data_IF_978706353189
#
_entry.id   IF_978706353189
#
_cell.length_a   1.000
_cell.length_b   1.000
_cell.length_c   1.000
_cell.angle_alpha   90.00
_cell.angle_beta   90.00
_cell.angle_gamma   90.00
#
_symmetry.space_group_name_H-M   'P 1'
#
loop_
_entity.id
_entity.type
_entity.pdbx_description
1 polymer ?
#
# COMPACT_ATOMS: atom_id res chain seq x y z
N UNK A 1 -3.12 0.40 -21.79
CA UNK A 1 -3.69 1.17 -21.18
C UNK A 1 -2.65 1.64 -20.01
N UNK A 2 -1.79 2.48 -19.84
CA UNK A 2 -0.99 2.65 -18.90
C UNK A 2 -1.37 2.83 -17.16
N UNK A 3 -0.73 3.02 -16.31
CA UNK A 3 -1.09 3.14 -14.62
C UNK A 3 -1.98 4.69 -15.05
N UNK A 4 -1.39 5.74 -15.66
CA UNK A 4 -2.13 7.27 -15.53
C UNK A 4 -3.59 7.14 -15.62
N UNK A 5 -3.61 6.56 -17.14
CA UNK A 5 -5.17 6.55 -17.67
C UNK A 5 -6.37 5.64 -16.85
N UNK A 6 -5.34 4.34 -15.85
CA UNK A 6 -6.16 4.01 -15.02
C UNK A 6 -6.55 4.25 -13.54
N UNK A 7 -5.76 5.39 -13.28
CA UNK A 7 -6.31 5.92 -11.82
C UNK A 7 -6.96 7.24 -12.59
N UNK A 8 -6.91 7.43 -13.38
CA UNK A 8 -8.26 8.55 -14.05
C UNK A 8 -9.67 8.23 -13.73
N UNK A 9 -9.36 6.77 -14.69
CA UNK A 9 -10.52 6.26 -14.73
C UNK A 9 -11.26 5.72 -13.04
N UNK A 10 -10.51 5.25 -12.46
CA UNK A 10 -10.44 5.27 -10.89
C UNK A 10 -10.91 6.33 -9.94
N UNK A 11 -10.32 7.41 -10.50
CA UNK A 11 -10.80 8.58 -9.85
C UNK A 11 -12.49 9.23 -10.25
N UNK A 12 -12.44 9.02 -11.45
CA UNK A 12 -14.47 9.50 -11.93
C UNK A 12 -15.16 8.33 -11.26
N UNK A 13 -14.56 6.82 -11.58
CA UNK A 13 -15.50 5.47 -11.07
C UNK A 13 -15.88 6.07 -9.59
N UNK A 14 -15.04 6.79 -8.23
CA UNK A 14 -14.71 6.63 -7.46
C UNK A 14 -15.65 8.16 -6.87
N UNK A 15 -15.52 9.06 -7.77
CA UNK A 15 -15.50 10.68 -7.47
C UNK A 15 -17.36 10.64 -7.59
N UNK A 16 -18.29 9.43 -8.26
CA UNK A 16 -19.47 9.25 -9.18
C UNK A 16 -20.16 8.21 -8.04
N UNK A 17 -19.89 7.26 -7.26
CA UNK A 17 -20.11 6.56 -6.54
C UNK A 17 -20.53 6.45 -4.92
N UNK A 18 -21.80 6.25 -4.18
CA UNK A 18 -21.98 6.82 -3.62
C UNK A 18 -22.09 5.56 -2.87
N UNK A 19 -21.29 5.79 -1.38
CA UNK A 19 -21.11 4.24 -0.42
C UNK A 19 -21.68 4.71 0.81
N UNK A 20 -22.75 4.13 1.48
CA UNK A 20 -23.09 4.67 2.73
C UNK A 20 -22.11 3.62 3.78
N UNK A 21 -21.86 5.03 4.60
CA UNK A 21 -21.34 5.00 5.85
C UNK A 21 -21.47 5.41 6.66
N UNK A 22 -22.19 6.06 6.93
CA UNK A 22 -22.92 6.95 8.08
C UNK A 22 -23.03 6.08 9.20
N UNK A 23 -23.19 6.93 10.20
CA UNK A 23 -23.56 5.83 11.99
C UNK A 23 -22.92 4.79 12.09
N UNK A 24 -21.46 4.87 11.89
CA UNK A 24 -20.30 3.75 12.24
C UNK A 24 -19.71 4.46 13.41
N UNK A 25 -19.21 3.57 14.21
CA UNK A 25 -18.41 3.70 15.13
C UNK A 25 -16.90 3.80 14.62
N UNK A 26 -16.38 2.50 13.72
CA UNK A 26 -15.26 2.57 13.82
C UNK A 26 -15.19 2.30 12.12
N UNK A 27 -14.61 2.30 11.29
CA UNK A 27 -14.14 1.71 9.90
C UNK A 27 -12.81 0.70 10.33
N UNK A 28 -13.09 -0.83 9.94
CA UNK A 28 -12.17 -1.41 9.60
C UNK A 28 -11.53 -2.45 8.40
N UNK A 29 -10.22 -2.15 8.00
CA UNK A 29 -9.79 -2.21 6.60
C UNK A 29 -9.78 -3.71 6.72
N UNK A 30 -9.43 -4.77 5.79
CA UNK A 30 -9.11 -6.31 5.93
C UNK A 30 -8.92 -6.44 4.82
N UNK A 31 -7.49 -7.71 4.56
CA UNK A 31 -7.51 -8.18 3.60
C UNK A 31 -6.42 -8.97 3.59
N UNK A 32 -6.05 -9.75 2.84
CA UNK A 32 -4.82 -11.23 2.87
C UNK A 32 -2.98 -10.59 1.80
N UNK A 33 -1.95 -10.71 2.50
CA UNK A 33 -1.29 -10.21 1.94
C UNK A 33 -0.73 -9.01 1.49
N UNK A 34 -0.72 -8.80 -0.21
CA UNK A 34 -0.46 -7.57 -0.74
C UNK A 34 -1.99 -6.41 -0.38
N UNK A 35 -2.55 -7.12 -0.24
CA UNK A 35 -4.57 -6.15 0.31
C UNK A 35 -4.38 -6.01 1.57
N UNK A 36 -3.85 -6.92 2.57
CA UNK A 36 -3.97 -6.74 3.75
C UNK A 36 -2.93 -5.22 3.96
N UNK A 37 -1.54 -5.29 3.25
CA UNK A 37 -0.71 -4.17 3.27
C UNK A 37 -0.74 -2.97 2.75
N UNK A 38 -2.56 -2.91 1.60
CA UNK A 38 -2.87 -1.72 1.20
C UNK A 38 -4.20 -1.13 2.50
N UNK A 39 -5.04 -2.22 3.13
CA UNK A 39 -5.43 -1.92 4.32
C UNK A 39 -5.17 -1.08 4.99
N UNK A 40 -3.61 -1.67 5.23
CA UNK A 40 -2.34 -1.06 6.90
C UNK A 40 -2.89 0.50 6.22
N UNK A 41 -2.51 0.79 5.00
CA UNK A 41 -2.04 2.29 4.17
C UNK A 41 -3.67 2.82 4.40
N UNK A 42 -4.13 2.29 3.49
CA UNK A 42 -5.75 2.78 3.95
C UNK A 42 -6.61 3.12 5.09
N UNK A 43 -6.55 2.47 6.02
CA UNK A 43 -6.68 2.88 7.50
C UNK A 43 -6.33 4.29 7.84
N UNK A 44 -4.88 3.97 8.24
CA UNK A 44 -4.34 5.17 8.54
C UNK A 44 -4.70 6.37 7.72
N UNK A 45 -4.80 6.09 6.34
CA UNK A 45 -4.97 7.58 5.56
C UNK A 45 -6.76 8.01 5.65
N UNK A 46 -7.25 6.82 6.37
CA UNK A 46 -8.67 7.11 6.42
C UNK A 46 -9.08 7.79 7.71
N UNK A 47 -7.89 7.42 8.59
CA UNK A 47 -8.40 8.16 10.44
C UNK A 47 -7.56 9.65 9.95
N UNK A 48 -6.26 9.42 9.23
CA UNK A 48 -6.02 10.86 9.08
C UNK A 48 -6.91 12.27 8.08
N UNK A 49 -7.42 11.33 7.48
CA UNK A 49 -8.59 12.58 6.53
C UNK A 49 -9.41 12.87 7.07
N UNK A 50 -10.41 12.21 7.79
CA UNK A 50 -11.94 11.28 8.24
C UNK A 50 -11.77 12.26 9.48
N UNK A 51 -10.81 12.01 10.28
CA UNK A 51 -10.88 12.09 11.92
C UNK A 51 -11.51 10.65 12.48
N UNK A 52 -12.16 9.79 11.67
CA UNK A 52 -12.49 8.72 12.29
C UNK A 52 -11.83 7.50 12.84
N UNK A 53 -11.83 6.97 13.65
CA UNK A 53 -11.05 5.70 14.03
C UNK A 53 -11.13 5.16 13.11
N UNK A 54 -9.84 4.13 12.12
CA UNK A 54 -9.97 3.48 11.10
C UNK A 54 -8.61 2.37 12.06
N UNK A 55 -8.56 1.02 11.41
CA UNK A 55 -7.57 -0.13 11.67
C UNK A 55 -7.64 -0.72 10.80
N UNK A 56 -6.68 -1.86 10.42
CA UNK A 56 -6.17 -2.86 9.86
C UNK A 56 -6.09 -3.92 10.35
N UNK A 57 -7.01 -5.20 10.01
CA UNK A 57 -6.57 -6.48 10.42
C UNK A 57 -6.18 -7.12 9.28
N UNK A 58 -6.10 -8.62 9.60
CA UNK A 58 -5.50 -10.10 8.47
C UNK A 58 -6.79 -10.29 8.19
N UNK A 59 -7.38 -11.11 6.95
CA UNK A 59 -8.79 -11.33 6.89
C UNK A 59 -9.13 -12.50 8.12
N UNK A 60 -8.32 -13.15 8.56
CA UNK A 60 -8.26 -14.21 9.55
C UNK A 60 -8.41 -14.09 10.67
N UNK A 61 -8.15 -12.80 11.11
CA UNK A 61 -8.08 -12.65 12.51
C UNK A 61 -9.91 -12.07 12.75
N UNK A 62 -10.48 -11.91 11.68
CA UNK A 62 -12.05 -11.27 11.60
C UNK A 62 -12.81 -13.05 12.06
N UNK A 63 -12.19 -13.92 11.61
CA UNK A 63 -12.90 -15.39 11.79
C UNK A 63 -12.29 -15.87 13.07
N UNK A 64 -10.90 -16.06 13.09
CA UNK A 64 -10.26 -16.83 14.18
C UNK A 64 -10.30 -16.20 15.51
N UNK A 65 -10.46 -15.15 15.70
CA UNK A 65 -9.97 -14.03 16.64
C UNK A 65 -11.32 -12.91 16.75
N UNK A 66 -12.59 -13.31 16.42
CA UNK A 66 -13.21 -11.99 16.07
C UNK A 66 -13.36 -11.14 17.67
N UNK A 67 -13.49 -12.26 18.73
CA UNK A 67 -13.53 -10.45 20.03
C UNK A 67 -12.67 -10.01 20.11
N UNK A 68 -10.97 -10.01 19.53
CA UNK A 68 -10.49 -9.13 19.76
C UNK A 68 -10.12 -8.03 18.80
N UNK A 69 -11.07 -8.26 17.70
CA UNK A 69 -11.07 -6.80 16.59
C UNK A 69 -12.50 -6.55 16.52
N UNK A 70 -13.72 -7.58 16.80
CA UNK A 70 -14.97 -6.64 16.91
C UNK A 70 -15.31 -6.09 18.34
N UNK A 71 -15.42 -5.09 19.23
CA UNK A 71 -15.87 -4.60 20.37
C UNK A 71 -17.46 -4.43 20.16
N UNK A 72 -18.36 -5.65 21.09
CA UNK A 72 -19.56 -5.85 20.90
C UNK A 72 -20.03 -4.37 21.23
N UNK A 73 -21.49 -4.24 20.76
CA UNK A 73 -22.11 -3.02 20.60
C UNK A 73 -21.97 -2.06 20.18
N UNK A 74 -20.64 -2.06 19.57
CA UNK A 74 -20.46 -1.29 18.24
C UNK A 74 -20.72 -1.01 17.03
N UNK A 75 -20.92 -0.40 16.34
CA UNK A 75 -20.72 -0.44 14.77
C UNK A 75 -19.98 0.31 13.55
N UNK A 76 -20.20 -0.96 12.89
CA UNK A 76 -18.36 -1.47 12.28
C UNK A 76 -18.70 -0.84 10.39
N UNK A 77 -18.20 -0.44 9.44
CA UNK A 77 -17.88 -0.32 8.59
C UNK A 77 -16.93 -1.51 8.15
N UNK A 78 -17.10 -2.56 7.93
CA UNK A 78 -15.92 -3.39 7.26
C UNK A 78 -15.40 -2.92 5.91
N UNK A 79 -13.94 -3.09 5.21
CA UNK A 79 -13.99 -3.15 4.12
C UNK A 79 -13.06 -4.15 3.70
N UNK A 80 -13.40 -5.00 2.61
CA UNK A 80 -12.77 -5.85 2.80
C UNK A 80 -12.41 -5.74 1.41
N UNK A 81 -10.97 -5.95 1.26
CA UNK A 81 -10.35 -5.30 0.05
C UNK A 81 -9.66 -6.99 -0.81
N UNK A 82 -9.74 -7.60 -1.77
CA UNK A 82 -8.96 -8.97 -2.24
C UNK A 82 -9.62 -8.32 -4.18
N UNK A 83 -8.20 -8.25 -4.62
CA UNK A 83 -8.03 -7.76 -6.16
C UNK A 83 -8.99 -9.28 -7.02
N UNK A 84 -8.69 -10.16 -6.97
CA UNK A 84 -9.70 -11.35 -7.37
C UNK A 84 -11.24 -11.75 -6.99
N UNK A 85 -11.61 -10.79 -5.59
CA UNK A 85 -12.91 -11.73 -5.28
C UNK A 85 -13.65 -12.45 -4.94
N UNK A 86 -12.12 -13.58 -4.62
CA UNK A 86 -12.21 -14.89 -4.74
C UNK A 86 -11.20 -15.44 -3.65
N UNK A 87 -10.95 -14.72 -3.07
CA UNK A 87 -9.82 -15.14 -1.42
C UNK A 87 -10.71 -15.67 -0.89
N UNK A 88 -9.91 -17.23 -0.26
CA UNK A 88 -10.80 -17.84 1.08
C UNK A 88 -10.42 -16.98 2.03
N UNK A 89 -9.95 -16.32 2.78
CA UNK A 89 -10.29 -15.70 3.80
C UNK A 89 -11.17 -14.59 4.25
N UNK A 90 -11.07 -14.06 2.99
CA UNK A 90 -12.03 -12.75 2.78
C UNK A 90 -13.69 -13.09 2.43
N UNK A 91 -13.70 -14.29 1.98
CA UNK A 91 -15.06 -14.93 1.91
C UNK A 91 -15.75 -15.26 3.08
N UNK A 92 -14.78 -16.00 3.55
CA UNK A 92 -14.93 -16.71 5.21
C UNK A 92 -15.43 -15.57 6.32
N UNK A 93 -14.31 -14.56 6.16
CA UNK A 93 -15.00 -13.35 7.05
C UNK A 93 -15.82 -12.91 6.81
N UNK A 94 -16.35 -12.27 5.50
CA UNK A 94 -17.22 -11.55 4.77
C UNK A 94 -18.52 -12.49 5.54
N UNK A 95 -18.50 -13.63 5.19
CA UNK A 95 -19.71 -15.06 5.65
C UNK A 95 -20.02 -14.45 7.24
N UNK A 96 -18.72 -14.39 8.05
CA UNK A 96 -18.76 -15.14 9.25
C UNK A 96 -19.49 -13.29 9.80
N UNK A 97 -19.41 -12.52 9.35
CA UNK A 97 -19.75 -11.07 9.91
C UNK A 97 -21.17 -10.76 9.45
N UNK A 98 -22.21 -11.59 8.34
CA UNK A 98 -22.74 -10.86 7.16
C UNK A 98 -23.93 -10.79 8.17
N UNK A 99 -24.43 -11.54 9.08
CA UNK A 99 -25.45 -11.52 9.96
C UNK A 99 -25.74 -11.05 10.94
N UNK A 100 -24.59 -9.94 11.57
CA UNK A 100 -24.51 -8.73 13.00
C UNK A 100 -24.76 -7.55 11.99
N UNK A 101 -26.07 -7.32 13.13
CA UNK A 101 -27.37 -6.11 12.32
C UNK A 101 -25.82 -4.93 12.79
N UNK A 102 -25.02 -4.70 13.65
CA UNK A 102 -24.19 -3.61 13.78
C UNK A 102 -22.61 -3.67 12.70
N UNK A 103 -23.02 -4.36 11.64
CA UNK A 103 -21.54 -4.08 10.99
C UNK A 103 -22.19 -3.91 9.54
N UNK A 104 -22.08 -3.36 9.05
CA UNK A 104 -21.94 -3.33 7.57
C UNK A 104 -20.41 -3.57 6.46
N UNK A 105 -20.50 -4.42 5.67
CA UNK A 105 -19.55 -4.46 4.92
C UNK A 105 -19.46 -3.67 3.50
N UNK A 106 -18.12 -3.51 2.87
CA UNK A 106 -18.00 -3.13 1.48
C UNK A 106 -16.56 -3.90 1.07
N UNK A 107 -17.05 -3.82 -0.58
CA UNK A 107 -16.19 -5.27 -1.04
C UNK A 107 -15.61 -4.11 -2.04
N UNK A 108 -14.03 -4.08 -1.69
CA UNK A 108 -13.29 -3.43 -2.61
C UNK A 108 -12.75 -4.63 -3.83
N UNK A 109 -12.60 -4.88 -4.89
CA UNK A 109 -11.93 -5.39 -5.62
C UNK A 109 -11.85 -4.90 -7.15
N UNK A 110 -11.34 -5.79 -8.02
CA UNK A 110 -11.12 -5.75 -9.36
C UNK A 110 -12.01 -6.66 -10.37
N UNK A 111 -13.16 -7.25 -10.13
CA UNK A 111 -13.96 -7.90 -10.71
C UNK A 111 -14.82 -7.30 -9.80
N UNK A 112 -16.36 -6.90 -10.38
CA UNK A 112 -17.74 -7.18 -9.37
C UNK A 112 -18.21 -8.17 -9.14
N UNK A 113 -18.34 -9.18 -10.48
CA UNK A 113 -19.01 -10.59 -10.85
C UNK A 113 -18.02 -11.49 -9.76
N UNK A 114 -18.04 -11.77 -8.55
CA UNK A 114 -17.75 -12.17 -7.73
C UNK A 114 -17.87 -12.60 -6.59
N UNK A 115 -18.03 -14.03 -5.85
CA UNK A 115 -18.46 -14.10 -4.65
C UNK A 115 -18.43 -13.02 -3.37
N UNK A 116 -17.39 -12.84 -3.53
CA UNK A 116 -17.38 -11.78 -2.35
C UNK A 116 -17.41 -10.13 -2.42
N UNK A 117 -18.13 -9.93 -3.79
CA UNK A 117 -19.02 -8.70 -4.42
C UNK A 117 -21.01 -9.38 -4.43
N UNK A 118 -21.14 -10.36 -3.94
CA UNK A 118 -22.31 -11.07 -4.13
C UNK A 118 -22.07 -11.25 -1.91
N UNK A 119 -21.59 -11.52 -1.45
CA UNK A 119 -21.38 -11.59 0.19
C UNK A 119 -21.38 -10.21 0.73
N UNK A 120 -20.96 -8.96 -0.14
CA UNK A 120 -20.66 -7.45 0.70
C UNK A 120 -22.11 -6.61 0.68
N UNK A 121 -22.39 -5.97 1.65
CA UNK A 121 -23.79 -5.13 1.35
C UNK A 121 -22.97 -3.81 0.38
N UNK A 122 -21.95 -3.62 0.21
CA UNK A 122 -21.91 -2.73 -0.92
C UNK A 122 -20.46 -3.04 -1.87
N UNK A 123 -20.17 -2.32 -3.00
CA UNK A 123 -19.70 -3.16 -3.91
C UNK A 123 -18.79 -1.94 -4.36
N UNK A 124 -17.15 -1.52 -4.00
CA UNK A 124 -16.37 -0.50 -5.53
C UNK A 124 -15.72 -1.60 -5.87
N UNK A 125 -15.76 -2.08 -7.33
CA UNK A 125 -15.28 -2.51 -8.29
C UNK A 125 -15.04 -1.97 -8.99
N UNK A 126 -13.48 -1.70 -9.45
CA UNK A 126 -12.43 -1.59 -10.34
C UNK A 126 -12.34 -2.15 -11.65
N UNK A 127 -13.55 -2.73 -12.45
CA UNK A 127 -13.40 -3.97 -13.36
C UNK A 127 -12.97 -3.33 -14.51
N UNK A 128 -12.37 -1.90 -14.79
CA UNK A 128 -11.19 -1.45 -15.46
C UNK A 128 -9.95 -1.95 -15.74
N UNK A 129 -9.87 -2.39 -14.55
CA UNK A 129 -8.23 -3.23 -13.95
C UNK A 129 -8.17 -4.79 -14.68
N UNK A 130 -7.46 -4.76 -15.87
CA UNK A 130 -7.00 -6.13 -16.24
C UNK A 130 -5.68 -6.54 -15.96
N UNK A 131 -5.44 -6.94 -14.93
CA UNK A 131 -4.03 -7.21 -14.37
C UNK A 131 -3.85 -9.14 -14.70
N UNK A 132 -2.90 -9.47 -15.28
CA UNK A 132 -2.90 -10.69 -15.53
C UNK A 132 -1.50 -11.06 -14.58
N UNK A 133 -0.75 -10.61 -13.68
CA UNK A 133 0.43 -11.14 -13.35
C UNK A 133 -0.20 -11.82 -12.19
N UNK A 134 0.55 -12.66 -11.95
CA UNK A 134 0.36 -13.31 -10.18
C UNK A 134 0.68 -11.77 -9.22
N UNK A 135 1.21 -11.19 -9.29
CA UNK A 135 2.05 -10.20 -8.38
C UNK A 135 0.98 -8.74 -8.75
N UNK A 136 0.66 -8.51 -7.62
CA UNK A 136 -0.37 -6.91 -7.63
C UNK A 136 0.64 -5.83 -8.12
N UNK A 137 0.31 -4.95 -9.04
CA UNK A 137 0.80 -3.73 -9.16
C UNK A 137 -0.25 -2.74 -9.50
N UNK A 138 -0.62 -2.73 -10.70
CA UNK A 138 -2.22 -1.83 -11.32
C UNK A 138 -3.06 -1.69 -10.33
N UNK A 139 -3.45 -3.26 -10.24
CA UNK A 139 -4.40 -3.06 -9.11
C UNK A 139 -4.20 -2.82 -7.56
N UNK A 140 -3.05 -3.38 -6.93
CA UNK A 140 -2.34 -2.43 -5.96
C UNK A 140 -2.49 -1.17 -6.14
N UNK A 141 -1.96 -0.30 -7.11
CA UNK A 141 -1.66 1.33 -7.16
C UNK A 141 -3.26 1.70 -7.20
N UNK A 142 -4.42 1.45 -8.43
CA UNK A 142 -6.17 1.80 -8.70
C UNK A 142 -6.41 1.21 -7.31
N UNK A 143 -7.08 -0.12 -6.40
CA UNK A 143 -7.43 0.46 -5.32
C UNK A 143 -7.04 0.76 -4.37
N UNK A 144 -5.45 0.98 -3.67
CA UNK A 144 -5.25 2.32 -2.87
C UNK A 144 -5.70 3.51 -3.05
N UNK A 145 -5.46 4.21 -4.28
CA UNK A 145 -6.04 5.41 -4.75
C UNK A 145 -7.71 5.64 -4.78
N UNK A 146 -8.30 4.64 -5.48
CA UNK A 146 -9.95 3.98 -5.03
C UNK A 146 -10.19 4.79 -3.16
N UNK A 147 -9.51 4.11 -2.45
CA UNK A 147 -9.80 4.13 -0.93
C UNK A 147 -9.12 5.84 -0.57
N UNK A 148 -8.42 6.20 -0.80
CA UNK A 148 -8.18 7.50 -1.14
C UNK A 148 -9.03 8.51 -1.48
N UNK A 149 -9.53 8.11 -2.38
CA UNK A 149 -10.52 9.17 -2.90
C UNK A 149 -11.97 9.00 -2.34
N UNK A 150 -11.96 7.79 -2.04
CA UNK A 150 -13.53 7.32 -1.09
C UNK A 150 -13.33 8.10 0.64
N UNK A 151 -11.72 8.41 0.71
CA UNK A 151 -11.92 8.89 2.59
C UNK A 151 -11.93 10.40 2.15
N UNK A 152 -11.24 10.85 0.84
CA UNK A 152 -11.21 12.27 0.64
C UNK A 152 -12.54 12.67 0.77
N UNK A 153 -13.69 11.96 -0.13
CA UNK A 153 -15.07 12.31 0.37
C UNK A 153 -15.78 12.32 0.90
N UNK A 154 -15.24 11.85 1.86
CA UNK A 154 -16.50 11.41 3.23
C UNK A 154 -16.05 12.87 4.29
N UNK A 155 -15.33 13.87 3.84
CA UNK A 155 -14.90 14.90 4.24
C UNK A 155 -15.54 16.12 3.49
N UNK A 156 -16.48 17.36 4.43
CA UNK A 156 -15.96 18.44 3.96
C UNK A 156 -14.81 19.43 3.22
N UNK A 157 -13.85 19.21 3.64
CA UNK A 157 -12.66 19.85 2.65
C UNK A 157 -12.52 19.06 1.07
N UNK A 158 -12.32 20.41 0.33
CA UNK A 158 -11.94 19.94 -1.10
C UNK A 158 -10.24 20.16 -1.24
N UNK A 159 -9.73 20.27 -0.18
CA UNK A 159 -8.19 20.34 -0.96
C UNK A 159 -7.95 18.72 -0.66
N UNK A 160 -8.09 17.38 -0.30
CA UNK A 160 -7.96 16.27 -0.51
C UNK A 160 -8.10 15.98 -1.93
N UNK A 161 -9.91 16.10 -2.28
CA UNK A 161 -9.88 15.76 -3.61
C UNK A 161 -9.05 16.73 -4.81
N UNK A 162 -9.31 17.97 -4.66
CA UNK A 162 -8.34 18.58 -5.22
C UNK A 162 -6.72 17.91 -5.64
N UNK A 163 -5.82 17.64 -4.41
CA UNK A 163 -4.58 17.10 -4.42
C UNK A 163 -4.55 16.11 -5.48
N UNK A 164 -5.61 14.89 -5.25
CA UNK A 164 -5.65 13.40 -5.51
C UNK A 164 -6.27 13.34 -6.95
N UNK A 165 -6.66 14.59 -7.51
CA UNK A 165 -7.33 15.23 -8.99
C UNK A 165 -5.72 15.55 -9.81
N UNK A 166 -4.54 15.53 -9.21
CA UNK A 166 -3.48 15.50 -9.75
C UNK A 166 -2.62 14.26 -9.95
N UNK A 167 -2.47 13.12 -8.82
CA UNK A 167 -1.99 12.14 -8.90
C UNK A 167 -1.58 11.68 -10.28
N UNK A 168 -2.85 11.02 -11.00
CA UNK A 168 -2.85 10.20 -12.39
C UNK A 168 -1.68 11.13 -13.62
N UNK A 169 -1.60 12.30 -13.33
CA UNK A 169 -0.76 13.20 -14.10
C UNK A 169 0.84 12.65 -13.36
N UNK A 170 0.66 12.87 -12.11
CA UNK A 170 2.21 12.92 -11.58
C UNK A 170 2.84 11.20 -11.68
N UNK A 171 2.07 10.58 -11.29
CA UNK A 171 2.29 8.97 -11.70
C UNK A 171 2.65 8.80 -13.32
N UNK A 172 2.14 9.12 -13.96
CA UNK A 172 2.91 8.93 -15.25
C UNK A 172 3.91 9.61 -15.94
N UNK A 173 4.30 10.68 -14.87
CA UNK A 173 5.32 11.39 -15.23
C UNK A 173 6.31 10.11 -14.21
N UNK A 174 5.90 9.59 -13.63
CA UNK A 174 7.09 9.30 -12.73
C UNK A 174 7.20 8.03 -13.34
N UNK A 175 6.38 7.20 -13.93
CA UNK A 175 6.90 6.13 -15.03
C UNK A 175 7.74 6.42 -16.02
N UNK A 176 8.41 7.54 -16.25
CA UNK A 176 9.01 8.19 -17.21
C UNK A 176 10.59 7.97 -17.10
N UNK A 177 10.51 8.08 -15.45
CA UNK A 177 11.67 7.98 -15.01
C UNK A 177 12.52 6.21 -14.22
N UNK A 178 11.81 5.15 -14.81
CA UNK A 178 12.42 3.79 -14.84
C UNK A 178 14.24 3.80 -14.31
N UNK A 179 14.89 4.90 -15.05
CA UNK A 179 16.48 4.80 -15.06
C UNK A 179 16.33 5.33 -13.47
N UNK A 180 15.84 5.83 -12.39
CA UNK A 180 16.06 6.14 -11.18
C UNK A 180 16.17 4.77 -10.10
N UNK A 181 15.63 3.67 -10.74
CA UNK A 181 15.69 2.74 -9.36
C UNK A 181 16.99 1.86 -9.94
N UNK A 182 17.42 2.04 -11.38
CA UNK A 182 17.93 0.66 -11.79
C UNK A 182 19.04 0.43 -11.46
N UNK A 183 20.31 1.69 -10.90
CA UNK A 183 21.40 1.32 -10.20
C UNK A 183 21.32 0.61 -9.18
N UNK A 184 20.37 0.60 -8.42
CA UNK A 184 19.96 -0.08 -7.08
C UNK A 184 19.86 -1.33 -7.53
N UNK A 185 18.82 -1.59 -7.95
CA UNK A 185 18.13 -2.63 -8.87
C UNK A 185 18.72 -3.92 -8.96
N UNK A 186 20.67 -3.21 -9.92
CA UNK A 186 20.70 -4.35 -10.70
C UNK A 186 22.06 -4.18 -9.74
N UNK A 187 22.54 -3.80 -9.01
CA UNK A 187 23.50 -4.09 -8.02
C UNK A 187 23.63 -5.44 -6.98
N UNK A 188 24.30 -6.32 -7.72
CA UNK A 188 24.51 -7.50 -6.66
C UNK A 188 25.39 -7.42 -5.77
N UNK A 189 25.78 -6.37 -5.45
CA UNK A 189 26.47 -6.93 -4.40
C UNK A 189 25.86 -6.18 -2.86
N UNK A 190 24.54 -5.33 -3.18
CA UNK A 190 23.25 -5.27 -2.08
C UNK A 190 22.55 -6.33 -1.94
N UNK A 191 22.69 -7.35 -0.80
CA UNK A 191 21.76 -8.35 -0.78
C UNK A 191 20.71 -8.25 0.00
N UNK A 192 20.52 -7.67 0.89
CA UNK A 192 19.24 -7.02 2.16
C UNK A 192 19.09 -5.92 1.69
N UNK A 193 17.50 -5.99 1.37
CA UNK A 193 16.59 -4.33 1.10
C UNK A 193 15.84 -4.77 2.97
N UNK A 194 16.09 -3.13 2.93
CA UNK A 194 14.81 -3.04 3.91
C UNK A 194 13.80 -1.83 3.59
N UNK A 195 13.02 -1.64 3.95
CA UNK A 195 12.04 -0.71 3.54
C UNK A 195 10.90 0.00 5.16
N UNK A 196 11.66 1.61 4.81
CA UNK A 196 11.22 2.34 6.50
C UNK A 196 10.47 3.38 5.75
N UNK A 197 9.01 3.28 6.28
CA UNK A 197 8.13 3.93 6.14
C UNK A 197 7.41 4.19 7.39
N UNK A 198 6.70 5.85 7.84
CA UNK A 198 6.19 6.03 8.81
C UNK A 198 4.67 6.43 8.60
N UNK A 199 3.60 6.35 9.33
CA UNK A 199 2.23 6.49 9.28
C UNK A 199 1.35 5.73 8.68
N UNK A 200 0.98 6.15 7.48
CA UNK A 200 0.18 5.26 6.14
C UNK A 200 1.31 4.81 5.44
N UNK A 201 2.43 5.23 5.69
CA UNK A 201 3.71 4.56 4.60
C UNK A 201 4.31 3.83 5.05
N UNK A 202 4.15 2.98 6.10
CA UNK A 202 4.43 1.68 6.85
C UNK A 202 3.70 0.85 5.92
N UNK A 203 1.97 0.38 5.63
CA UNK A 203 1.66 -0.54 4.58
C UNK A 203 2.40 -0.49 3.36
N UNK A 204 2.79 0.80 2.72
CA UNK A 204 3.97 0.94 1.56
C UNK A 204 5.40 0.32 1.75
N UNK A 205 6.07 0.89 2.66
CA UNK A 205 7.22 -0.61 2.82
C UNK A 205 6.92 -1.75 3.33
N UNK A 206 5.57 -1.92 3.40
CA UNK A 206 5.51 -3.77 3.91
C UNK A 206 5.20 -4.18 2.86
N UNK A 207 4.24 -3.40 1.83
CA UNK A 207 3.91 -3.92 0.30
C UNK A 207 5.44 -3.63 -0.38
N UNK A 208 6.76 -2.68 -0.58
CA UNK A 208 7.57 -3.13 -1.20
C UNK A 208 8.37 -4.41 -0.86
N UNK A 209 8.17 -4.58 0.30
CA UNK A 209 9.13 -5.77 1.00
C UNK A 209 8.62 -6.86 0.58
N UNK A 210 7.17 -6.68 0.33
CA UNK A 210 6.70 -8.01 -0.57
C UNK A 210 7.00 -8.37 -1.83
N UNK A 211 6.54 -7.46 -2.70
CA UNK A 211 6.97 -7.15 -4.04
C UNK A 211 8.22 -7.72 -4.48
N UNK A 212 9.45 -7.31 -3.42
CA UNK A 212 10.72 -7.41 -4.00
C UNK A 212 10.82 -8.70 -3.55
N UNK A 213 10.22 -9.46 -2.40
CA UNK A 213 10.64 -10.57 -2.02
C UNK A 213 9.98 -12.23 -2.90
N UNK A 214 8.37 -11.61 -3.66
CA UNK A 214 8.05 -12.35 -4.09
C UNK A 214 8.96 -12.34 -5.53
N UNK A 215 8.81 -11.56 -6.26
CA UNK A 215 9.92 -11.42 -7.74
C UNK A 215 11.25 -12.11 -7.31
N UNK A 216 12.32 -11.96 -6.20
CA UNK A 216 13.35 -11.84 -6.48
C UNK A 216 13.73 -13.43 -5.37
N UNK A 217 12.91 -13.21 -4.16
CA UNK A 217 13.56 -14.02 -3.42
C UNK A 217 14.72 -13.60 -2.71
N UNK A 218 15.06 -11.94 -2.60
CA UNK A 218 15.51 -11.34 -1.79
C UNK A 218 15.16 -11.20 -0.72
N UNK A 219 16.18 -10.87 0.29
CA UNK A 219 16.07 -11.14 1.92
C UNK A 219 15.94 -9.46 2.35
N UNK A 220 14.47 -9.37 2.53
CA UNK A 220 13.15 -8.42 2.47
C UNK A 220 13.15 -8.23 4.14
N UNK A 221 13.00 -7.21 4.25
CA UNK A 221 12.05 -6.50 5.52
C UNK A 221 11.73 -5.08 5.55
N UNK A 222 10.48 -4.90 6.60
CA UNK A 222 10.16 -3.34 6.61
C UNK A 222 9.65 -3.05 7.85
N UNK A 223 9.89 -1.71 8.38
CA UNK A 223 10.01 -1.52 9.70
C UNK A 223 9.30 0.19 9.67
N UNK A 224 8.50 0.96 11.11
CA UNK A 224 8.19 2.16 10.75
C UNK A 224 9.77 2.65 10.98
N UNK A 225 9.81 4.02 10.60
CA UNK A 225 11.03 4.23 10.19
C UNK A 225 12.09 4.60 11.84
N UNK A 226 11.33 5.08 12.41
CA UNK A 226 11.99 5.42 14.07
C UNK A 226 12.44 3.93 14.94
N UNK A 227 11.44 2.95 14.57
CA UNK A 227 11.46 1.70 15.23
C UNK A 227 12.54 0.79 14.77
N UNK A 228 13.16 1.07 13.47
CA UNK A 228 14.15 0.98 12.98
C UNK A 228 15.59 0.44 14.00
N UNK A 229 15.60 1.63 14.29
CA UNK A 229 16.93 1.99 15.33
C UNK A 229 16.33 1.21 16.81
N UNK A 230 15.25 0.61 17.79
CA UNK A 230 15.39 -0.20 18.73
C UNK A 230 15.58 -1.74 17.91
N UNK A 231 17.12 -1.79 17.82
CA UNK A 231 17.03 -3.11 17.30
C UNK A 231 17.74 -3.56 16.30
N UNK A 232 16.67 -3.33 15.26
CA UNK A 232 16.27 -3.95 13.91
C UNK A 232 17.59 -3.14 13.52
N UNK A 233 17.87 -1.87 13.68
CA UNK A 233 19.43 -1.84 13.17
C UNK A 233 20.39 -2.20 13.23
N UNK A 234 20.50 -2.89 13.89
CA UNK A 234 21.98 -4.24 14.10
C UNK A 234 22.28 -4.93 13.24
N UNK A 235 21.69 -5.04 11.99
CA UNK A 235 21.91 -6.24 11.00
C UNK A 235 22.56 -4.93 9.97
N UNK A 236 22.85 -3.70 9.86
CA UNK A 236 22.87 -2.67 8.64
C UNK A 236 24.26 -3.06 8.66
N UNK A 237 24.90 -3.33 7.02
CA UNK A 237 26.03 -3.79 6.45
C UNK A 237 26.36 -3.03 5.41
N UNK A 238 27.42 -3.25 4.95
CA UNK A 238 27.75 -2.84 3.86
C UNK A 238 27.04 -3.00 2.42
N UNK A 239 26.40 -4.55 2.83
CA UNK A 239 25.64 -5.52 1.77
C UNK A 239 23.90 -5.00 1.54
N UNK A 240 23.83 -3.69 3.07
CA UNK A 240 22.66 -3.50 2.90
C UNK A 240 21.64 -2.30 2.74
N UNK A 241 20.96 -2.51 1.38
CA UNK A 241 20.38 -0.88 0.82
C UNK A 241 18.68 -0.53 1.91
N UNK A 242 18.55 0.32 2.15
CA UNK A 242 17.84 1.46 3.07
C UNK A 242 16.76 2.06 2.13
N UNK A 243 15.60 1.12 1.89
CA UNK A 243 14.65 2.39 1.48
C UNK A 243 14.00 3.11 2.39
N UNK A 244 14.02 4.60 2.31
CA UNK A 244 13.30 5.04 3.32
C UNK A 244 12.85 6.17 2.12
N UNK A 245 11.21 6.04 3.06
CA UNK A 245 9.90 6.99 2.28
C UNK A 245 9.46 8.17 3.35
N UNK A 246 10.10 8.87 2.63
CA UNK A 246 10.66 10.61 3.16
C UNK A 246 8.96 11.39 3.39
N UNK A 247 9.16 11.98 4.08
CA UNK A 247 8.06 13.19 4.54
C UNK A 247 8.08 14.50 4.57
N UNK A 248 7.64 15.53 3.86
CA UNK A 248 7.86 16.50 5.01
C UNK A 248 7.81 16.70 6.51
N UNK A 249 6.82 16.05 7.34
CA UNK A 249 6.65 16.09 8.74
C UNK A 249 7.49 15.17 9.53
N UNK A 250 8.61 14.32 8.92
CA UNK A 250 9.45 13.61 9.47
C UNK A 250 11.13 14.14 9.08
N UNK A 251 11.13 15.21 8.28
CA UNK A 251 12.28 15.12 7.56
C UNK A 251 13.55 15.52 8.92
N UNK A 252 13.36 16.08 9.84
CA UNK A 252 14.70 16.16 10.76
C UNK A 252 14.76 14.50 11.17
N UNK A 253 14.05 13.74 11.60
CA UNK A 253 14.26 12.33 11.85
C UNK A 253 14.54 11.30 11.05
N UNK A 254 14.25 11.90 9.69
CA UNK A 254 14.45 10.67 8.89
C UNK A 254 16.32 11.08 8.50
N UNK A 255 16.48 12.37 8.58
CA UNK A 255 18.08 12.82 7.85
C UNK A 255 18.68 12.16 9.23
N UNK A 256 18.42 12.35 10.45
CA UNK A 256 19.12 11.90 11.23
C UNK A 256 19.39 10.16 11.39
N UNK A 257 18.06 9.13 10.77
CA UNK A 257 18.52 8.16 10.36
C UNK A 257 18.90 7.22 9.63
N UNK A 258 19.18 8.30 8.46
CA UNK A 258 19.83 8.33 7.04
C UNK A 258 21.28 8.07 7.67
N UNK A 259 22.15 9.10 8.43
CA UNK A 259 23.26 9.05 9.02
C UNK A 259 23.71 8.13 10.01
N UNK A 260 22.51 7.48 10.93
CA UNK A 260 22.81 6.45 11.66
C UNK A 260 23.09 5.20 10.97
N UNK A 261 22.19 5.22 9.61
CA UNK A 261 22.23 4.06 8.74
C UNK A 261 23.77 4.06 7.88
N UNK A 262 24.23 5.40 7.65
CA UNK A 262 25.56 5.60 6.67
C UNK A 262 26.65 5.32 7.32
N UNK A 263 26.30 5.17 8.55
CA UNK A 263 27.16 5.47 9.72
C UNK A 263 27.86 3.87 10.23
N UNK A 264 26.87 2.83 9.36
CA UNK A 264 26.88 1.32 9.87
C UNK A 264 27.33 0.71 8.12
N UNK A 265 27.50 1.47 7.27
CA UNK A 265 28.06 1.15 6.04
C UNK A 265 26.51 1.08 5.04
N UNK A 266 25.38 1.15 5.73
CA UNK A 266 24.20 1.05 5.05
C UNK A 266 24.11 1.69 3.73
N UNK A 267 23.46 1.23 2.62
CA UNK A 267 23.22 2.25 1.34
C UNK A 267 21.56 2.82 1.00
N UNK A 268 21.32 3.99 1.30
CA UNK A 268 19.88 4.35 1.74
C UNK A 268 19.54 5.18 0.35
N UNK A 269 18.47 4.77 0.06
CA UNK A 269 17.73 5.02 -1.16
C UNK A 269 16.60 5.89 -0.28
N UNK A 270 16.69 7.42 -0.64
CA UNK A 270 15.30 7.94 -0.61
C UNK A 270 14.56 8.22 -1.77
N UNK A 271 13.13 8.01 -1.10
CA UNK A 271 12.17 8.19 -2.07
C UNK A 271 11.16 9.50 -1.21
N UNK A 272 10.59 10.22 -1.61
CA UNK A 272 9.82 11.61 -1.27
C UNK A 272 10.27 13.13 -1.21
N UNK A 273 9.76 13.70 -1.13
CA UNK A 273 9.58 15.09 -0.75
C UNK A 273 11.55 15.31 -0.30
N UNK A 274 12.28 16.02 -0.49
CA UNK A 274 13.02 16.16 0.19
C UNK A 274 13.80 17.67 0.52
N UNK A 275 14.01 17.90 1.75
CA UNK A 275 14.73 18.91 2.12
C UNK A 275 15.83 19.24 1.35
N UNK A 276 15.75 20.75 1.22
CA UNK A 276 17.12 21.50 0.90
C UNK A 276 18.77 20.94 1.23
N UNK A 277 18.43 20.46 2.37
CA UNK A 277 19.92 19.82 3.20
C UNK A 277 20.20 18.49 2.93
N UNK A 278 18.89 17.49 2.63
CA UNK A 278 18.82 16.08 2.61
C UNK A 278 20.10 15.37 2.42
N UNK A 279 20.62 14.78 2.84
CA UNK A 279 21.71 13.91 2.11
C UNK A 279 21.73 12.38 2.54
N UNK A 280 21.40 11.66 1.05
CA UNK A 280 21.28 10.27 0.79
C UNK A 280 22.05 9.55 -0.14
N UNK A 281 22.38 8.67 -0.58
CA UNK A 281 23.14 7.87 -1.24
C UNK A 281 22.51 8.05 -2.47
N UNK A 282 21.07 7.71 -2.44
CA UNK A 282 20.42 8.01 -4.00
C UNK A 282 19.43 8.52 -3.54
N UNK A 283 18.54 9.76 -3.93
CA UNK A 283 17.38 10.20 -3.61
C UNK A 283 16.53 10.51 -5.22
N UNK A 284 15.01 9.78 -4.89
CA UNK A 284 14.19 10.11 -5.87
C UNK A 284 13.12 11.28 -5.46
N UNK A 285 13.59 12.41 -5.65
CA UNK A 285 12.82 13.58 -5.53
C UNK A 285 11.73 13.33 -6.08
N UNK A 286 10.63 13.48 -4.92
CA UNK A 286 9.15 13.46 -5.37
C UNK A 286 8.70 14.94 -4.85
N UNK A 287 7.45 15.20 -5.62
CA UNK A 287 6.75 16.73 -5.34
C UNK A 287 6.11 17.04 -4.15
N UNK A 288 6.62 18.39 -3.62
CA UNK A 288 6.25 18.69 -2.73
C UNK A 288 4.69 19.59 -2.80
N UNK A 289 4.64 19.59 -4.01
CA UNK A 289 2.98 20.45 -4.11
C UNK A 289 1.66 19.52 -3.82
N UNK A 290 2.31 18.45 -3.33
CA UNK A 290 1.16 17.29 -2.87
C UNK A 290 1.27 17.10 -1.12
N UNK A 291 0.33 16.99 -0.19
CA UNK A 291 0.42 17.04 0.55
C UNK A 291 1.04 15.42 0.97
N UNK A 292 1.87 15.46 2.49
CA UNK A 292 2.26 13.80 2.85
C UNK A 292 1.15 12.58 3.01
N UNK A 293 -0.14 13.56 3.10
CA UNK A 293 -0.89 12.66 3.20
C UNK A 293 -2.25 12.31 1.76
N UNK A 294 -1.43 12.78 1.10
CA UNK A 294 -1.92 12.09 -0.09
C UNK A 294 -1.47 11.68 -1.11
N UNK A 295 0.16 11.71 -1.20
CA UNK A 295 1.08 11.60 -1.65
C UNK A 295 1.31 9.56 -2.06
N UNK A 296 1.07 8.88 -1.71
CA UNK A 296 0.96 7.56 -1.28
C UNK A 296 1.04 7.14 -3.01
N UNK A 297 0.17 7.23 -3.61
CA UNK A 297 0.12 6.40 -4.92
C UNK A 297 1.19 6.95 -5.83
N UNK A 298 2.26 8.46 -5.42
CA UNK A 298 3.36 8.82 -6.41
C UNK A 298 4.52 7.74 -5.85
N UNK A 299 4.61 7.22 -4.81
CA UNK A 299 5.63 6.47 -4.27
C UNK A 299 5.88 5.20 -4.86
N UNK A 300 4.35 4.31 -5.26
CA UNK A 300 4.29 3.09 -5.64
C UNK A 300 4.74 2.71 -6.93
N UNK A 301 5.13 3.63 -7.97
CA UNK A 301 5.94 3.40 -9.64
C UNK A 301 7.59 2.98 -9.13
N UNK A 302 8.11 3.94 -8.22
CA UNK A 302 9.50 3.57 -8.40
C UNK A 302 9.56 2.25 -7.31
N UNK A 303 8.77 2.04 -6.09
CA UNK A 303 8.65 0.80 -5.58
C UNK A 303 8.12 -0.64 -6.21
N UNK A 304 7.30 -0.59 -7.11
CA UNK A 304 7.42 -1.53 -8.21
C UNK A 304 8.54 -1.82 -9.01
N UNK A 305 9.39 -0.41 -9.50
CA UNK A 305 10.42 -0.89 -10.66
C UNK A 305 12.03 -1.06 -9.73
N UNK A 306 11.77 -0.48 -8.96
CA UNK A 306 12.79 -1.30 -7.99
C UNK A 306 12.48 -3.09 -7.93
N UNK A 307 12.22 -3.86 -7.67
CA UNK A 307 11.24 -4.85 -7.47
C UNK A 307 10.91 -5.91 -9.13
N UNK A 308 10.73 -4.94 -9.49
CA UNK A 308 11.09 -5.55 -11.25
C UNK A 308 12.00 -5.69 -11.89
N UNK A 309 13.05 -4.40 -12.20
CA UNK A 309 14.13 -4.27 -12.76
C UNK A 309 15.32 -5.42 -11.94
N UNK A 310 15.41 -5.56 -10.76
CA UNK A 310 16.06 -6.54 -9.77
C UNK A 310 15.02 -7.85 -10.55
N UNK A 311 13.94 -8.48 -10.40
CA UNK A 311 14.01 -9.51 -11.20
C UNK A 311 14.19 -10.17 -12.53
N UNK A 312 14.05 -9.21 -13.15
CA UNK A 312 14.78 -9.12 -14.56
C UNK A 312 16.00 -9.50 -14.79
N UNK A 313 17.04 -8.62 -13.66
CA UNK A 313 18.53 -8.37 -13.76
C UNK A 313 18.87 -9.86 -13.32
N UNK A 314 18.53 -10.50 -12.00
CA UNK A 314 18.67 -12.09 -11.79
C UNK A 314 18.17 -12.84 -12.52
N UNK A 315 17.08 -12.56 -14.00
CA UNK A 315 16.52 -13.66 -14.74
C UNK A 315 14.99 -14.36 -14.24
N UNK A 316 14.68 -14.08 -13.15
CA UNK A 316 13.74 -13.90 -12.81
C UNK A 316 12.20 -13.30 -13.90
N UNK A 317 11.52 -14.24 -13.78
CA UNK A 317 9.99 -14.19 -14.60
C UNK A 317 8.78 -13.08 -13.47
N UNK A 318 8.96 -11.62 -13.40
CA UNK A 318 8.31 -11.32 -12.34
C UNK A 318 6.58 -11.29 -12.55
N UNK A 319 6.05 -11.88 -13.66
CA UNK A 319 4.57 -12.08 -13.62
C UNK A 319 4.44 -13.45 -12.89
N UNK A 320 5.15 -14.75 -12.92
CA UNK A 320 5.02 -15.74 -12.95
C UNK A 320 6.43 -16.03 -11.60
N UNK A 321 6.40 -15.59 -10.34
CA UNK A 321 7.02 -15.80 -9.35
C UNK A 321 7.44 -17.37 -8.86
N UNK A 322 8.31 -18.04 -8.26
CA UNK A 322 8.10 -19.18 -8.27
C UNK A 322 7.60 -19.31 -6.49
N UNK A 323 6.83 -20.59 -6.24
CA UNK A 323 5.81 -21.14 -5.41
C UNK A 323 4.95 -19.99 -5.25
N UNK A 324 4.28 -19.42 -6.24
CA UNK A 324 3.22 -18.38 -5.81
C UNK A 324 2.24 -18.87 -6.98
N UNK A 325 0.83 -18.96 -6.74
CA UNK A 325 -0.19 -18.11 -7.41
C UNK A 325 -1.20 -17.68 -6.98
N UNK A 326 -2.20 -16.82 -8.28
CA UNK A 326 -2.61 -15.94 -8.46
C UNK A 326 -3.59 -15.63 -7.10
N UNK A 327 -4.43 -16.32 -6.39
CA UNK A 327 -5.19 -16.66 -5.52
C UNK A 327 -4.70 -17.71 -4.34
N UNK A 328 -4.95 -17.92 -3.33
CA UNK A 328 -4.94 -18.65 -2.37
C UNK A 328 -6.19 -19.25 -1.68
N UNK A 329 -6.27 -20.62 -2.32
CA UNK A 329 -7.74 -21.46 -1.48
C UNK A 329 -7.00 -22.03 -0.24
N UNK A 330 -8.01 -21.96 0.97
CA UNK A 330 -8.14 -22.86 1.69
C UNK A 330 -8.86 -23.80 1.45
N UNK A 331 -8.35 -25.39 1.68
CA UNK A 331 -8.77 -26.31 1.43
C UNK A 331 -10.01 -27.14 2.85
#
# INVERSE_FOLDING_TARGET
MGQADQLQKTLELVENLKIEHENVDYVLFTGCGTSFYLAASAAKYYQTVTGQFASAVPASELFLHTSTTIVAGKKYLVVGISRSGTTSEILIALNHLKDQADIRTLAVTCNGDTPMATAADQVLSLDHIKEKSVVMTQSFSNMLFALQVFAAKQTSSTQNLNELKQIPKLVGTALTFEVLTKGVAEDLSKKRFIFLGSGSYNGLAKEATLKLKEMTQTECESYSSLEFRHGPISIVDDSTVVVLLTQLETEDYDQQLVKDIQKLGGYVLAIGPIPQEFVADHIIELTDKISDRNRHAIYVPYLQLLAYQRAVHLGFNPDKPRNLTQVVKLS
#
